data_IF_321844995277
#
_entry.id   IF_321844995277
#
_cell.length_a   1.000
_cell.length_b   1.000
_cell.length_c   1.000
_cell.angle_alpha   90.00
_cell.angle_beta   90.00
_cell.angle_gamma   90.00
#
_symmetry.space_group_name_H-M   'P 1'
#
loop_
_entity.id
_entity.type
_entity.pdbx_description
1 polymer ?
#
# COMPACT_ATOMS: atom_id res chain seq x y z
N UNK A 1 -17.25 -23.99 81.98
CA UNK A 1 -17.42 -24.39 80.86
C UNK A 1 -17.25 -23.71 79.87
N UNK A 2 -15.81 -23.68 79.59
CA UNK A 2 -15.00 -24.49 78.05
C UNK A 2 -15.20 -23.87 76.72
N UNK A 3 -14.55 -23.01 77.08
CA UNK A 3 -14.74 -21.82 75.55
C UNK A 3 -13.22 -22.81 74.38
N UNK A 4 -13.70 -23.48 73.48
CA UNK A 4 -13.02 -24.41 72.53
C UNK A 4 -12.28 -23.09 71.69
N UNK A 5 -11.07 -22.47 71.54
CA UNK A 5 -10.15 -22.16 70.66
C UNK A 5 -9.65 -22.81 69.66
N UNK A 6 -9.84 -22.93 68.23
CA UNK A 6 -9.13 -23.37 67.36
C UNK A 6 -8.04 -22.59 66.95
N UNK A 7 -6.71 -23.40 67.27
CA UNK A 7 -5.68 -23.34 66.65
C UNK A 7 -5.57 -23.59 65.25
N UNK A 8 -5.07 -22.54 64.45
CA UNK A 8 -4.89 -23.22 62.60
C UNK A 8 -3.54 -22.97 62.78
N UNK A 9 -3.06 -24.23 62.22
CA UNK A 9 -1.54 -24.64 62.03
C UNK A 9 -1.19 -23.59 60.61
N UNK A 10 -0.52 -22.49 60.49
CA UNK A 10 0.09 -22.07 59.57
C UNK A 10 1.14 -22.66 59.03
N UNK A 11 1.54 -23.77 57.43
CA UNK A 11 2.30 -24.27 57.38
C UNK A 11 3.25 -23.22 56.19
N UNK A 12 4.32 -23.06 56.73
CA UNK A 12 5.91 -21.77 55.94
C UNK A 12 6.17 -23.22 54.79
N UNK A 13 5.93 -22.61 53.89
CA UNK A 13 6.74 -23.95 52.87
C UNK A 13 8.16 -23.15 52.79
N UNK A 14 8.99 -24.37 52.63
CA UNK A 14 10.03 -24.68 53.03
C UNK A 14 10.96 -24.31 51.70
N UNK A 15 12.32 -23.37 51.91
CA UNK A 15 12.51 -22.94 50.53
C UNK A 15 13.82 -24.01 49.85
N UNK A 16 13.11 -23.73 48.59
CA UNK A 16 13.63 -24.72 47.23
C UNK A 16 15.43 -23.93 47.13
N UNK A 17 15.85 -25.49 47.09
CA UNK A 17 16.99 -25.77 46.49
C UNK A 17 17.30 -24.94 45.06
N UNK A 18 18.57 -24.03 45.10
CA UNK A 18 19.04 -23.77 43.60
C UNK A 18 19.55 -24.58 42.80
N UNK A 19 19.28 -24.94 41.69
CA UNK A 19 19.81 -25.44 40.78
C UNK A 19 21.43 -25.46 40.41
N UNK A 20 22.63 -26.39 40.38
CA UNK A 20 23.75 -26.23 39.60
C UNK A 20 24.08 -25.02 39.00
N UNK A 21 25.18 -24.42 39.12
CA UNK A 21 25.59 -23.30 37.67
C UNK A 21 26.47 -24.45 36.35
N UNK A 22 25.80 -24.43 35.20
CA UNK A 22 25.62 -25.12 34.33
C UNK A 22 27.53 -24.55 33.44
N UNK A 23 28.21 -25.19 33.42
CA UNK A 23 29.56 -24.80 32.92
C UNK A 23 29.45 -23.96 31.57
N UNK A 24 30.26 -23.14 31.56
CA UNK A 24 30.65 -22.18 29.68
C UNK A 24 30.67 -23.21 28.59
N UNK A 25 30.56 -22.99 27.67
CA UNK A 25 30.60 -23.96 26.45
C UNK A 25 32.09 -22.60 25.84
N UNK A 26 32.95 -23.30 25.71
CA UNK A 26 34.25 -22.80 24.88
C UNK A 26 34.23 -22.18 23.39
N UNK A 27 34.81 -21.22 23.38
CA UNK A 27 35.19 -20.64 22.00
C UNK A 27 35.05 -21.80 20.76
N UNK A 28 34.45 -22.07 19.66
CA UNK A 28 35.11 -22.94 18.59
C UNK A 28 34.27 -23.09 17.73
N UNK A 29 34.37 -21.18 16.79
CA UNK A 29 33.71 -21.17 15.47
C UNK A 29 34.39 -19.95 14.60
N UNK A 30 35.94 -20.03 14.57
CA UNK A 30 36.52 -19.35 13.74
C UNK A 30 37.37 -20.33 12.85
N UNK A 31 36.57 -20.64 11.37
CA UNK A 31 37.18 -21.21 10.08
C UNK A 31 35.56 -20.96 9.61
N UNK A 32 35.20 -20.31 8.69
CA UNK A 32 34.36 -20.11 7.50
C UNK A 32 34.97 -19.67 6.90
N UNK A 33 35.27 -20.48 5.77
CA UNK A 33 35.60 -20.00 4.34
C UNK A 33 35.12 -18.83 3.64
N UNK A 34 35.86 -17.79 3.29
CA UNK A 34 35.65 -16.33 2.40
C UNK A 34 35.38 -17.00 1.32
N UNK A 35 35.92 -17.46 0.26
CA UNK A 35 35.01 -17.79 -1.15
C UNK A 35 34.91 -18.84 -1.91
N UNK A 36 33.70 -18.56 -1.96
CA UNK A 36 32.83 -19.56 -2.44
C UNK A 36 31.02 -18.81 -2.47
N UNK A 37 31.21 -17.73 -3.46
CA UNK A 37 29.81 -17.81 -3.61
C UNK A 37 29.84 -16.22 -5.02
N UNK A 38 30.23 -17.13 -6.02
CA UNK A 38 30.32 -16.19 -7.46
C UNK A 38 28.59 -16.88 -7.75
N UNK A 39 27.69 -15.88 -7.88
CA UNK A 39 26.48 -15.96 -8.37
C UNK A 39 26.35 -16.47 -10.18
N UNK A 40 25.13 -17.68 -10.17
CA UNK A 40 25.13 -17.41 -11.43
C UNK A 40 24.56 -16.38 -12.46
N UNK A 41 24.76 -15.95 -13.16
CA UNK A 41 24.16 -15.15 -14.21
C UNK A 41 23.04 -16.32 -14.74
N UNK A 42 22.05 -15.66 -14.52
CA UNK A 42 20.87 -16.52 -14.94
C UNK A 42 19.55 -15.46 -14.83
N UNK A 43 19.53 -14.70 -16.16
CA UNK A 43 18.52 -14.63 -17.08
C UNK A 43 18.96 -13.39 -17.55
N UNK A 44 18.88 -14.02 -19.20
CA UNK A 44 19.09 -13.20 -20.53
C UNK A 44 17.56 -13.21 -20.98
N UNK A 45 17.14 -12.13 -21.21
CA UNK A 45 15.41 -11.85 -21.76
C UNK A 45 15.45 -12.11 -23.16
N UNK A 46 14.80 -13.25 -23.89
CA UNK A 46 14.36 -13.83 -25.09
C UNK A 46 13.09 -12.75 -25.03
N UNK A 47 13.31 -11.36 -26.22
CA UNK A 47 12.19 -10.68 -26.58
C UNK A 47 12.32 -11.18 -27.84
N UNK A 48 11.41 -11.90 -28.63
CA UNK A 48 10.89 -11.58 -29.87
C UNK A 48 9.32 -10.52 -29.65
N UNK A 49 9.70 -9.69 -31.03
CA UNK A 49 9.21 -8.66 -30.97
C UNK A 49 8.13 -9.06 -32.48
N UNK A 50 6.41 -9.65 -31.55
CA UNK A 50 5.38 -9.31 -32.72
C UNK A 50 4.63 -9.93 -32.11
N UNK A 51 3.75 -9.13 -30.82
CA UNK A 51 2.32 -9.90 -30.32
C UNK A 51 2.14 -7.97 -30.16
N UNK A 52 1.41 -7.32 -31.19
CA UNK A 52 0.37 -5.74 -30.72
C UNK A 52 -0.62 -6.18 -29.98
N UNK A 53 0.05 -5.77 -28.59
CA UNK A 53 -0.42 -5.51 -27.46
C UNK A 53 -1.67 -4.57 -27.30
N UNK A 54 -2.69 -4.74 -27.83
CA UNK A 54 -4.02 -3.80 -27.81
C UNK A 54 -3.63 -3.33 -26.28
N UNK A 55 -3.29 -2.25 -25.28
CA UNK A 55 -3.39 -1.63 -23.94
C UNK A 55 -4.68 -1.39 -23.87
N UNK A 56 -5.86 -1.92 -23.37
CA UNK A 56 -7.28 -1.55 -22.55
C UNK A 56 -6.56 -1.03 -21.11
N UNK A 57 -5.68 0.32 -20.59
CA UNK A 57 -5.39 0.88 -20.19
C UNK A 57 -6.66 1.34 -19.26
N UNK A 58 -7.74 0.72 -19.26
CA UNK A 58 -8.90 1.50 -18.42
C UNK A 58 -9.77 1.07 -17.09
N UNK A 59 -8.15 0.05 -16.43
CA UNK A 59 -8.46 -0.56 -15.23
C UNK A 59 -7.55 -0.12 -13.73
N UNK A 60 -6.76 0.99 -14.53
CA UNK A 60 -6.13 2.00 -13.15
C UNK A 60 -7.05 3.41 -12.99
N UNK A 61 -8.09 3.30 -14.08
CA UNK A 61 -9.07 4.79 -13.82
C UNK A 61 -9.54 4.26 -13.03
N UNK A 62 -9.44 4.71 -11.74
CA UNK A 62 -10.38 4.85 -10.40
C UNK A 62 -11.79 5.06 -11.13
N UNK A 63 -12.52 4.50 -11.61
CA UNK A 63 -14.05 5.17 -11.68
C UNK A 63 -14.59 5.38 -10.65
N UNK A 64 -14.35 7.04 -10.32
CA UNK A 64 -15.29 7.34 -8.84
C UNK A 64 -16.76 7.73 -10.53
N UNK A 65 -17.79 7.22 -9.46
CA UNK A 65 -18.69 6.48 -10.02
C UNK A 65 -19.51 8.36 -10.51
N UNK A 66 -19.71 9.03 -11.85
CA UNK A 66 -19.65 9.86 -11.85
C UNK A 66 -21.08 9.41 -12.63
N UNK A 67 -22.53 10.33 -11.80
CA UNK A 67 -24.11 9.64 -12.30
C UNK A 67 -24.03 9.88 -13.68
N UNK A 68 -24.67 9.48 -14.52
CA UNK A 68 -24.80 9.99 -16.17
C UNK A 68 -25.89 10.62 -16.29
N UNK A 69 -25.91 11.93 -16.03
CA UNK A 69 -27.12 12.89 -16.52
C UNK A 69 -27.50 13.03 -18.26
N UNK A 70 -28.78 13.48 -18.20
CA UNK A 70 -28.93 12.76 -19.86
C UNK A 70 -28.40 14.00 -20.96
N UNK A 71 -27.77 13.64 -22.15
CA UNK A 71 -27.51 14.05 -23.31
C UNK A 71 -28.09 15.59 -23.88
N UNK A 72 -27.86 16.66 -23.46
CA UNK A 72 -28.11 17.62 -24.24
C UNK A 72 -27.15 17.96 -25.19
N UNK A 73 -27.64 18.69 -26.73
CA UNK A 73 -26.69 19.11 -27.36
C UNK A 73 -25.74 20.08 -27.77
N UNK A 74 -24.84 19.59 -28.35
CA UNK A 74 -23.10 20.36 -28.02
C UNK A 74 -23.80 22.49 -28.41
N UNK A 75 -23.58 22.87 -27.42
CA UNK A 75 -23.49 24.80 -27.37
C UNK A 75 -21.97 24.87 -27.56
N UNK A 76 -21.54 25.67 -29.10
CA UNK A 76 -20.13 25.85 -29.13
C UNK A 76 -20.10 27.14 -28.22
N UNK A 77 -19.37 26.65 -27.06
CA UNK A 77 -18.98 28.03 -26.47
C UNK A 77 -17.74 28.59 -26.56
N UNK A 78 -17.81 30.03 -26.84
CA UNK A 78 -16.35 30.69 -27.30
C UNK A 78 -15.55 31.02 -25.70
N UNK A 79 -14.34 30.33 -25.98
CA UNK A 79 -13.56 30.33 -24.90
C UNK A 79 -12.53 31.28 -25.30
N UNK A 80 -12.84 32.45 -24.88
CA UNK A 80 -11.74 33.70 -24.72
C UNK A 80 -12.20 34.45 -23.45
N UNK A 81 -11.69 33.98 -22.44
CA UNK A 81 -11.43 34.69 -21.31
C UNK A 81 -10.98 34.01 -19.74
N UNK A 82 -9.61 33.30 -20.13
CA UNK A 82 -8.73 32.66 -19.39
C UNK A 82 -8.16 33.56 -17.68
N UNK A 83 -9.73 34.00 -16.93
CA UNK A 83 -9.29 34.24 -15.43
C UNK A 83 -8.72 33.26 -14.92
N UNK A 84 -7.26 33.63 -14.27
CA UNK A 84 -6.74 33.13 -13.71
C UNK A 84 -8.09 33.01 -11.95
N UNK A 85 -8.60 31.18 -11.63
CA UNK A 85 -9.10 31.09 -10.66
C UNK A 85 -8.27 31.53 -9.56
N UNK A 86 -8.39 32.19 -8.72
CA UNK A 86 -7.54 32.62 -7.22
C UNK A 86 -7.54 31.37 -6.66
N UNK A 87 -6.53 31.22 -6.37
CA UNK A 87 -6.33 29.83 -5.56
C UNK A 87 -6.68 29.50 -4.26
N UNK A 88 -7.44 28.66 -4.15
CA UNK A 88 -8.24 27.88 -3.52
C UNK A 88 -7.55 27.80 -2.21
N UNK A 89 -7.70 28.41 -0.83
CA UNK A 89 -7.03 28.78 0.09
C UNK A 89 -6.51 27.34 0.42
N UNK A 90 -5.37 27.21 1.20
CA UNK A 90 -4.51 25.96 1.56
C UNK A 90 -5.27 25.61 2.58
N UNK A 91 -6.29 26.13 3.00
CA UNK A 91 -6.73 25.29 4.59
C UNK A 91 -8.37 24.78 4.21
N UNK A 92 -9.02 24.89 3.16
CA UNK A 92 -9.65 24.36 2.24
C UNK A 92 -9.11 23.14 1.47
N UNK A 93 -8.22 23.20 0.81
CA UNK A 93 -7.54 21.89 0.50
C UNK A 93 -7.34 21.13 1.51
N UNK A 94 -6.44 21.84 2.59
CA UNK A 94 -6.29 20.44 3.88
C UNK A 94 -7.74 19.98 4.58
N UNK A 95 -8.61 20.79 4.71
CA UNK A 95 -9.74 20.20 5.15
C UNK A 95 -10.83 19.60 4.11
N UNK A 96 -10.48 19.62 3.19
CA UNK A 96 -11.11 18.58 1.75
C UNK A 96 -10.29 16.99 2.40
N UNK A 97 -9.16 17.02 2.21
CA UNK A 97 -8.39 16.24 2.49
C UNK A 97 -8.67 15.00 3.92
N UNK A 98 -8.59 15.71 4.90
CA UNK A 98 -8.92 15.21 6.31
C UNK A 98 -10.21 14.78 6.50
N UNK A 99 -11.29 15.74 5.49
CA UNK A 99 -12.38 15.13 5.46
C UNK A 99 -12.68 13.38 4.33
N UNK A 100 -11.88 13.29 3.76
CA UNK A 100 -11.83 12.30 3.35
C UNK A 100 -11.72 11.01 3.66
N UNK A 101 -12.27 10.08 3.92
CA UNK A 101 -11.75 8.66 4.81
C UNK A 101 -10.24 8.21 4.53
N UNK A 102 -9.84 8.06 3.08
CA UNK A 102 -8.72 8.09 2.95
C UNK A 102 -7.31 9.00 2.97
N UNK A 103 -7.86 10.07 3.06
CA UNK A 103 -7.10 11.39 3.46
C UNK A 103 -6.87 11.05 4.83
N UNK A 104 -7.80 10.58 5.93
CA UNK A 104 -7.25 9.82 7.51
C UNK A 104 -6.75 8.82 7.52
N UNK A 105 -6.89 7.73 7.01
CA UNK A 105 -6.10 6.59 7.20
C UNK A 105 -4.80 6.75 6.42
N UNK A 106 -4.43 7.49 5.76
CA UNK A 106 -2.67 8.09 5.29
C UNK A 106 -2.45 8.86 6.27
N UNK A 107 -3.15 10.20 6.84
CA UNK A 107 -2.37 10.75 8.01
C UNK A 107 -2.26 10.22 8.84
N UNK A 108 -3.30 8.88 9.49
CA UNK A 108 -2.65 8.27 10.44
C UNK A 108 -1.69 7.43 10.06
N UNK A 109 -1.11 7.17 8.73
CA UNK A 109 -0.06 5.94 8.65
C UNK A 109 1.02 7.03 9.15
N UNK A 110 0.87 7.99 8.06
CA UNK A 110 2.25 9.07 8.45
C UNK A 110 2.49 9.37 9.90
N UNK A 111 1.50 9.62 10.45
CA UNK A 111 1.86 9.98 11.95
C UNK A 111 2.33 8.64 13.16
N UNK A 112 1.61 7.45 12.92
CA UNK A 112 2.05 6.55 13.57
C UNK A 112 3.41 5.91 13.12
N UNK A 113 4.18 6.42 11.83
CA UNK A 113 5.19 5.30 11.19
C UNK A 113 6.52 6.72 11.81
N UNK A 114 5.93 8.02 11.52
CA UNK A 114 6.81 8.95 12.12
C UNK A 114 7.21 8.51 13.95
N UNK A 115 6.34 8.58 14.47
CA UNK A 115 6.45 7.94 15.61
C UNK A 115 7.26 6.70 16.16
N UNK A 116 6.93 6.02 15.32
CA UNK A 116 8.24 4.41 14.94
C UNK A 116 9.31 5.08 14.96
N UNK A 117 9.83 5.78 14.12
CA UNK A 117 10.85 6.33 13.75
C UNK A 117 11.48 7.01 15.16
N UNK A 118 10.56 8.24 15.51
CA UNK A 118 11.32 8.81 16.91
C UNK A 118 11.77 7.68 18.07
N UNK A 119 10.49 6.10 18.49
CA UNK A 119 10.82 5.30 18.96
C UNK A 119 12.26 4.37 19.12
N UNK A 120 12.16 4.56 17.72
CA UNK A 120 13.41 3.34 16.62
C UNK A 120 14.71 4.44 17.26
N UNK A 121 14.99 5.62 17.31
CA UNK A 121 16.00 6.44 17.38
C UNK A 121 16.20 6.68 18.92
N UNK A 122 15.06 6.50 19.98
CA UNK A 122 14.87 6.29 21.40
C UNK A 122 14.39 8.32 21.33
N UNK A 123 14.17 9.04 20.89
CA UNK A 123 14.06 10.44 21.32
C UNK A 123 13.02 10.70 21.46
N UNK A 124 11.92 9.52 22.24
CA UNK A 124 10.47 10.21 22.88
C UNK A 124 10.87 8.28 24.09
N UNK A 125 9.87 8.25 25.22
CA UNK A 125 9.82 7.52 25.89
C UNK A 125 9.24 6.48 25.58
N UNK A 126 9.49 5.25 25.41
CA UNK A 126 8.86 4.15 24.39
C UNK A 126 8.06 3.47 24.91
N UNK A 127 7.62 3.80 26.71
CA UNK A 127 5.90 3.78 27.62
C UNK A 127 4.78 4.18 26.94
N UNK A 128 5.06 5.39 26.91
CA UNK A 128 4.30 6.04 26.62
C UNK A 128 3.66 6.02 24.91
N UNK A 129 4.64 5.72 24.15
CA UNK A 129 4.69 6.57 22.95
C UNK A 129 4.20 5.11 22.00
N UNK A 130 4.79 3.60 22.65
CA UNK A 130 4.59 2.48 21.81
C UNK A 130 2.57 2.39 21.89
N UNK A 131 2.13 2.55 22.98
CA UNK A 131 0.64 2.70 23.32
C UNK A 131 -0.60 3.05 22.37
N UNK A 132 0.27 4.93 22.12
CA UNK A 132 -0.15 5.70 21.08
C UNK A 132 0.23 4.70 19.67
N UNK A 133 0.75 4.66 19.07
CA UNK A 133 1.66 3.84 18.17
C UNK A 133 0.42 2.56 17.65
N UNK A 134 -0.05 1.49 18.94
CA UNK A 134 -0.57 1.12 18.74
C UNK A 134 -2.19 1.45 18.40
N UNK A 135 -2.58 2.19 19.01
CA UNK A 135 -4.06 3.08 19.07
C UNK A 135 -4.11 3.55 17.53
N UNK A 136 -3.11 3.79 16.91
CA UNK A 136 -3.18 4.38 15.78
C UNK A 136 -3.57 3.49 14.65
N UNK A 137 -2.13 2.37 14.67
CA UNK A 137 -2.68 0.91 14.09
C UNK A 137 -4.15 0.91 13.97
N UNK A 138 -4.30 0.36 15.26
CA UNK A 138 -5.63 -0.37 15.85
C UNK A 138 -6.88 0.72 14.73
N UNK A 139 -6.74 2.11 14.84
CA UNK A 139 -7.60 2.92 14.39
C UNK A 139 -7.79 2.68 12.38
N UNK A 140 -6.58 2.67 12.23
CA UNK A 140 -6.47 2.50 10.59
C UNK A 140 -7.13 1.31 9.97
N UNK A 141 -7.31 0.25 10.74
CA UNK A 141 -7.67 -1.19 10.64
C UNK A 141 -9.41 -0.98 10.71
N UNK A 142 -9.66 -0.40 12.01
CA UNK A 142 -10.90 0.07 11.77
C UNK A 142 -11.80 1.22 11.19
N UNK A 143 -11.05 1.97 10.67
CA UNK A 143 -11.58 2.83 9.37
C UNK A 143 -11.73 1.98 7.96
N UNK A 144 -11.00 0.63 7.78
CA UNK A 144 -11.07 0.00 6.71
C UNK A 144 -11.99 -1.39 6.84
N UNK A 145 -12.44 -1.47 8.18
CA UNK A 145 -13.46 -2.33 8.19
C UNK A 145 -14.76 -2.46 7.12
N UNK A 146 -14.82 -3.22 6.98
CA UNK A 146 -16.28 -3.67 5.39
C UNK A 146 -15.50 -2.80 3.73
N UNK A 147 -14.67 -3.01 3.95
CA UNK A 147 -13.81 -2.70 2.49
C UNK A 147 -14.28 -3.68 1.43
N UNK A 148 -14.35 -4.80 2.10
CA UNK A 148 -14.59 -6.34 1.31
C UNK A 148 -16.18 -5.90 0.45
N UNK A 149 -17.05 -5.22 1.35
CA UNK A 149 -18.27 -4.81 0.28
C UNK A 149 -18.31 -4.08 -0.79
N UNK A 150 -17.04 -2.79 -0.89
CA UNK A 150 -16.84 -2.36 -1.78
C UNK A 150 -15.77 -3.76 -3.20
N UNK A 151 -15.08 -4.34 -2.80
CA UNK A 151 -14.46 -5.24 -3.69
C UNK A 151 -16.02 -6.31 -4.32
N UNK A 152 -16.62 -6.70 -3.46
CA UNK A 152 -17.74 -7.86 -3.54
C UNK A 152 -18.44 -6.84 -4.58
N UNK A 153 -18.81 -5.44 -4.68
CA UNK A 153 -19.55 -4.96 -5.47
C UNK A 153 -19.02 -5.13 -6.94
N UNK A 154 -17.99 -4.83 -7.12
CA UNK A 154 -17.12 -4.13 -8.08
C UNK A 154 -16.92 -5.71 -9.39
N UNK A 155 -16.92 -6.67 -8.16
CA UNK A 155 -16.80 -8.22 -8.89
C UNK A 155 -17.95 -8.29 -9.29
N UNK A 156 -18.88 -8.39 -8.84
CA UNK A 156 -20.33 -8.53 -9.44
C UNK A 156 -20.82 -7.45 -10.56
N UNK A 157 -20.44 -5.93 -10.71
CA UNK A 157 -20.39 -5.60 -12.10
C UNK A 157 -19.47 -5.70 -13.03
N UNK A 158 -18.21 -6.40 -12.91
CA UNK A 158 -17.20 -6.98 -13.68
C UNK A 158 -17.86 -8.27 -14.27
N UNK A 159 -18.69 -8.91 -13.13
CA UNK A 159 -19.32 -9.93 -14.02
C UNK A 159 -20.42 -9.97 -14.60
N UNK A 160 -21.18 -8.35 -14.40
CA UNK A 160 -22.36 -8.30 -15.35
C UNK A 160 -21.95 -7.51 -16.79
N UNK A 161 -20.66 -7.25 -16.90
CA UNK A 161 -20.02 -7.05 -18.31
C UNK A 161 -19.49 -7.95 -18.62
N UNK A 162 -20.81 -8.02 -19.92
CA UNK A 162 -20.29 -9.17 -21.40
C UNK A 162 -19.43 -8.62 -21.92
N UNK A 163 -18.52 -8.10 -21.83
CA UNK A 163 -17.27 -7.35 -23.04
C UNK A 163 -16.18 -8.51 -22.52
N UNK A 164 -16.13 -8.57 -20.80
CA UNK A 164 -15.23 -9.64 -20.42
C UNK A 164 -14.67 -10.96 -20.80
N UNK A 165 -15.88 -11.31 -21.23
CA UNK A 165 -15.62 -13.37 -22.19
C UNK A 165 -14.97 -13.32 -23.58
N UNK A 166 -14.39 -12.57 -24.12
CA UNK A 166 -13.93 -12.29 -25.38
C UNK A 166 -12.21 -12.77 -24.70
N UNK A 167 -11.48 -12.59 -23.23
CA UNK A 167 -10.41 -13.27 -23.42
C UNK A 167 -10.07 -14.19 -21.98
N UNK A 168 -10.27 -15.40 -22.33
CA UNK A 168 -10.71 -16.75 -21.04
C UNK A 168 -9.60 -15.78 -19.81
N UNK A 169 -8.42 -16.10 -20.55
CA UNK A 169 -6.80 -15.49 -19.37
C UNK A 169 -6.53 -14.55 -18.75
N UNK A 170 -7.49 -13.74 -19.38
CA UNK A 170 -7.46 -11.95 -18.64
C UNK A 170 -8.98 -12.36 -17.52
N UNK A 171 -9.54 -12.58 -18.31
CA UNK A 171 -10.80 -13.00 -17.34
C UNK A 171 -10.41 -13.80 -15.90
N UNK A 172 -9.30 -14.93 -16.05
CA UNK A 172 -8.88 -15.55 -14.99
C UNK A 172 -8.09 -15.28 -14.01
N UNK A 173 -7.05 -14.18 -14.67
CA UNK A 173 -6.01 -12.90 -14.24
C UNK A 173 -7.21 -12.44 -13.01
N UNK A 174 -7.87 -11.43 -13.58
CA UNK A 174 -8.62 -10.38 -12.94
C UNK A 174 -9.66 -11.10 -11.77
N UNK A 175 -9.84 -12.28 -12.46
CA UNK A 175 -10.57 -13.28 -11.01
C UNK A 175 -9.62 -13.35 -9.53
N UNK A 176 -8.45 -14.14 -9.90
CA UNK A 176 -7.44 -14.46 -9.09
C UNK A 176 -7.27 -12.92 -8.06
N UNK A 177 -7.17 -11.88 -9.12
CA UNK A 177 -6.91 -10.60 -8.39
C UNK A 177 -7.95 -10.19 -7.61
N UNK A 178 -9.32 -10.33 -8.01
CA UNK A 178 -10.54 -10.13 -6.59
C UNK A 178 -10.32 -10.95 -5.55
N UNK A 179 -10.16 -12.75 -5.80
CA UNK A 179 -9.83 -13.65 -4.82
C UNK A 179 -8.86 -12.87 -3.61
N UNK A 180 -7.97 -12.47 -4.01
CA UNK A 180 -6.69 -11.95 -3.18
C UNK A 180 -6.85 -10.84 -2.61
N UNK A 181 -7.61 -9.84 -3.15
CA UNK A 181 -8.04 -8.54 -2.55
C UNK A 181 -9.03 -8.47 -1.94
N UNK A 182 -9.90 -9.67 -1.82
CA UNK A 182 -11.26 -10.37 -1.14
C UNK A 182 -10.57 -10.94 0.27
N UNK A 183 -10.18 -12.00 -0.33
CA UNK A 183 -9.09 -12.70 0.68
C UNK A 183 -8.36 -11.86 2.19
N UNK A 184 -7.81 -10.54 1.27
CA UNK A 184 -7.14 -9.68 2.25
C UNK A 184 -8.19 -9.09 2.76
N UNK A 185 -8.98 -8.32 2.38
CA UNK A 185 -9.90 -7.51 3.27
C UNK A 185 -10.78 -8.26 4.10
N UNK A 186 -11.32 -9.04 3.78
CA UNK A 186 -12.47 -10.46 4.58
C UNK A 186 -10.96 -11.17 6.05
N UNK A 187 -10.18 -11.27 5.27
CA UNK A 187 -8.61 -11.56 6.34
C UNK A 187 -8.76 -10.40 7.45
N UNK A 188 -8.29 -9.25 7.06
CA UNK A 188 -7.75 -7.84 8.21
C UNK A 188 -9.63 -7.94 8.98
N UNK A 189 -10.47 -7.74 8.15
CA UNK A 189 -11.49 -7.53 9.57
C UNK A 189 -11.61 -8.64 10.35
N UNK A 190 -11.01 -10.06 9.84
CA UNK A 190 -11.38 -10.90 10.88
C UNK A 190 -10.53 -10.85 12.14
N UNK A 191 -9.42 -10.24 11.69
CA UNK A 191 -8.07 -9.76 12.69
C UNK A 191 -8.56 -8.64 13.42
N UNK A 192 -9.08 -7.83 12.96
CA UNK A 192 -9.75 -6.43 13.77
C UNK A 192 -10.62 -6.76 14.93
N UNK A 193 -12.01 -7.93 14.40
CA UNK A 193 -12.92 -8.39 15.05
C UNK A 193 -12.14 -9.04 16.41
N UNK A 194 -10.48 -10.01 16.07
CA UNK A 194 -9.93 -11.05 16.90
C UNK A 194 -9.35 -9.81 18.12
N UNK A 195 -8.80 -8.41 17.73
CA UNK A 195 -8.38 -7.39 18.23
C UNK A 195 -9.35 -6.95 19.09
N UNK A 196 -10.65 -7.00 19.41
CA UNK A 196 -12.07 -6.57 19.47
C UNK A 196 -12.13 -7.63 20.45
N UNK A 197 -11.56 -8.70 20.60
CA UNK A 197 -12.03 -9.61 21.77
C UNK A 197 -13.50 -10.35 21.09
N UNK A 198 -13.94 -9.94 19.62
CA UNK A 198 -14.56 -10.86 18.83
C UNK A 198 -15.02 -12.54 18.58
N UNK A 199 -13.88 -12.66 18.49
CA UNK A 199 -12.85 -14.27 17.72
C UNK A 199 -12.19 -14.69 18.80
N UNK A 200 -11.98 -15.70 18.70
CA UNK A 200 -10.49 -16.27 19.65
C UNK A 200 -9.54 -16.65 18.69
N UNK A 201 -8.57 -16.50 19.30
CA UNK A 201 -6.48 -16.55 18.97
C UNK A 201 -6.51 -17.45 18.03
N UNK A 202 -6.76 -18.69 18.07
CA UNK A 202 -6.85 -19.47 16.98
C UNK A 202 -7.30 -18.88 15.30
N UNK A 203 -8.53 -18.26 15.44
CA UNK A 203 -8.96 -17.60 13.99
C UNK A 203 -8.04 -16.15 14.11
N UNK A 204 -7.50 -15.62 14.91
CA UNK A 204 -6.89 -14.21 14.59
C UNK A 204 -6.07 -14.34 14.50
N UNK A 205 -4.64 -15.25 14.34
CA UNK A 205 -3.58 -15.63 14.44
C UNK A 205 -3.50 -16.40 12.91
N UNK A 206 -4.60 -17.02 12.29
CA UNK A 206 -4.75 -17.47 10.94
C UNK A 206 -4.94 -16.15 9.89
N UNK A 207 -5.59 -15.82 10.40
CA UNK A 207 -6.41 -14.34 9.78
C UNK A 207 -5.78 -13.58 9.23
N UNK A 208 -4.86 -13.21 10.50
CA UNK A 208 -3.22 -12.09 10.75
C UNK A 208 -2.32 -12.70 9.30
N UNK A 209 -1.91 -13.93 9.23
CA UNK A 209 -0.77 -14.40 8.64
C UNK A 209 -2.07 -14.56 7.57
N UNK A 210 -3.23 -15.10 7.08
CA UNK A 210 -3.48 -15.19 5.53
C UNK A 210 -3.30 -13.59 5.27
N UNK A 211 -4.18 -12.29 6.19
CA UNK A 211 -3.63 -11.10 5.30
C UNK A 211 -2.18 -10.23 4.45
N UNK A 212 -1.71 -11.05 5.69
CA UNK A 212 -0.16 -10.25 5.29
C UNK A 212 0.42 -11.36 4.04
N UNK A 213 -0.25 -12.33 4.08
CA UNK A 213 0.44 -13.08 2.48
C UNK A 213 -0.73 -12.53 1.24
N UNK A 214 -1.83 -12.45 1.35
CA UNK A 214 -2.80 -11.98 0.58
C UNK A 214 -2.53 -10.33 -0.02
N UNK A 215 -2.25 -9.26 1.23
CA UNK A 215 -1.72 -8.13 1.02
C UNK A 215 -0.19 -7.95 0.25
N UNK A 216 0.32 -9.11 0.12
CA UNK A 216 2.00 -9.13 -0.34
C UNK A 216 1.77 -9.60 -2.26
N UNK A 217 1.06 -10.27 -2.13
CA UNK A 217 0.62 -10.67 -3.68
C UNK A 217 0.50 -9.74 -4.12
N UNK A 218 -0.78 -9.00 -3.49
CA UNK A 218 -1.38 -7.65 -4.32
C UNK A 218 -0.33 -6.78 -4.53
N UNK A 219 0.44 -6.35 -3.56
CA UNK A 219 1.37 -5.37 -3.82
C UNK A 219 2.43 -5.98 -5.13
N UNK A 220 2.58 -7.13 -5.33
CA UNK A 220 2.81 -7.71 -6.87
C UNK A 220 2.36 -7.83 -7.92
N UNK A 221 1.36 -7.60 -7.78
CA UNK A 221 -0.19 -7.82 -9.21
C UNK A 221 -0.25 -6.03 -9.25
N UNK A 222 -0.16 -5.24 -8.08
CA UNK A 222 -0.60 -3.88 -8.53
C UNK A 222 1.06 -3.11 -9.05
N UNK A 223 1.95 -3.85 -8.73
CA UNK A 223 3.22 -3.21 -9.02
C UNK A 223 3.64 -3.45 -10.17
N UNK A 224 3.15 -4.96 -10.79
CA UNK A 224 3.49 -5.55 -11.97
C UNK A 224 2.55 -4.21 -13.15
N UNK A 225 1.43 -4.37 -12.50
CA UNK A 225 0.37 -3.55 -13.63
C UNK A 225 1.10 -2.45 -13.76
N UNK A 226 1.43 -1.13 -12.87
CA UNK A 226 1.67 0.34 -12.49
C UNK A 226 3.24 0.07 -13.70
N UNK A 227 3.82 -0.70 -13.40
CA UNK A 227 5.25 -0.72 -14.51
C UNK A 227 4.67 -0.57 -15.76
N UNK A 228 3.79 -1.92 -16.14
CA UNK A 228 3.22 -2.13 -17.58
C UNK A 228 2.95 -0.14 -17.76
N UNK A 229 2.43 0.18 -17.01
CA UNK A 229 1.17 1.37 -17.07
C UNK A 229 2.55 2.88 -17.58
N UNK A 230 3.50 2.51 -16.48
CA UNK A 230 4.68 3.80 -16.31
C UNK A 230 5.49 3.12 -17.69
N UNK A 231 5.64 2.35 -18.53
CA UNK A 231 6.73 1.78 -19.79
C UNK A 231 6.03 2.26 -20.88
N UNK A 232 4.46 1.75 -20.98
CA UNK A 232 3.55 2.30 -22.04
C UNK A 232 3.55 4.04 -22.17
N UNK A 233 3.43 4.62 -20.75
CA UNK A 233 3.57 5.93 -20.93
C UNK A 233 4.81 6.67 -21.55
N UNK A 234 5.75 6.01 -20.98
CA UNK A 234 7.33 6.34 -21.54
C UNK A 234 7.26 6.57 -23.01
N UNK A 235 6.39 5.32 -23.28
CA UNK A 235 6.81 4.99 -24.99
C UNK A 235 5.79 5.86 -25.57
N UNK A 236 5.06 6.35 -25.49
CA UNK A 236 4.06 7.54 -25.66
C UNK A 236 4.63 9.24 -25.98
N UNK A 237 5.20 9.33 -25.03
CA UNK A 237 6.31 10.77 -24.71
C UNK A 237 7.54 10.58 -25.65
N UNK A 238 7.89 9.42 -26.09
CA UNK A 238 8.96 8.96 -27.30
C UNK A 238 8.44 9.05 -28.66
N UNK A 239 7.55 8.69 -28.79
CA UNK A 239 6.44 8.89 -29.89
C UNK A 239 6.23 9.94 -30.01
N UNK A 240 5.72 11.04 -29.43
CA UNK A 240 5.13 12.50 -28.95
C UNK A 240 6.34 13.13 -29.53
N UNK A 241 7.54 12.74 -28.99
CA UNK A 241 8.93 13.60 -29.06
C UNK A 241 9.37 13.55 -30.70
N UNK A 242 9.30 12.99 -31.10
CA UNK A 242 9.64 12.37 -32.52
C UNK A 242 8.53 13.08 -33.94
N UNK A 243 7.18 12.81 -33.33
CA UNK A 243 6.29 13.82 -34.16
C UNK A 243 6.49 15.40 -34.04
N UNK A 244 6.92 15.72 -33.09
CA UNK A 244 6.96 17.05 -32.53
C UNK A 244 8.08 17.56 -33.47
N UNK A 245 9.32 16.88 -33.60
CA UNK A 245 10.42 17.32 -34.38
C UNK A 245 10.35 17.03 -35.47
N UNK A 246 9.43 15.96 -36.43
CA UNK A 246 9.02 16.09 -37.60
C UNK A 246 8.15 17.27 -38.09
N UNK A 247 7.41 17.51 -37.25
CA UNK A 247 6.35 18.66 -37.40
C UNK A 247 7.10 20.01 -37.48
N UNK A 248 8.02 20.34 -36.93
CA UNK A 248 8.80 21.52 -36.39
C UNK A 248 9.66 21.73 -37.90
N UNK A 249 10.23 21.02 -38.81
CA UNK A 249 10.43 21.00 -39.73
C UNK A 249 9.30 21.42 -40.82
N UNK A 250 8.29 21.16 -40.65
CA UNK A 250 7.31 21.36 -41.72
C UNK A 250 6.55 22.51 -41.73
N UNK A 251 6.45 23.14 -40.12
CA UNK A 251 5.08 24.17 -40.10
C UNK A 251 6.16 24.55 -38.82
N UNK A 252 5.72 26.24 -38.95
CA UNK A 252 6.15 26.96 -37.83
C UNK A 252 4.75 26.95 -36.47
N UNK A 253 4.32 25.95 -36.42
CA UNK A 253 3.95 25.58 -35.43
C UNK A 253 3.84 25.81 -33.82
N UNK A 254 3.91 26.55 -32.94
CA UNK A 254 3.39 26.79 -31.83
C UNK A 254 3.08 25.85 -31.05
N UNK A 255 2.85 24.34 -31.17
CA UNK A 255 2.84 23.44 -29.96
C UNK A 255 2.05 23.88 -28.67
N UNK A 256 1.25 23.56 -27.94
CA UNK A 256 0.85 23.82 -26.96
C UNK A 256 1.98 23.27 -25.54
N UNK A 257 2.09 24.03 -24.84
CA UNK A 257 3.41 23.91 -23.86
C UNK A 257 2.43 23.21 -22.89
N UNK A 258 1.22 23.63 -22.93
CA UNK A 258 0.46 22.33 -21.72
C UNK A 258 0.13 21.62 -21.78
N UNK A 259 0.08 20.72 -22.81
CA UNK A 259 -0.14 18.83 -23.35
C UNK A 259 1.21 18.48 -22.60
N UNK A 260 2.46 18.97 -22.74
CA UNK A 260 3.73 18.42 -22.81
C UNK A 260 3.79 18.24 -21.08
N UNK A 261 3.57 19.50 -20.25
CA UNK A 261 3.58 19.31 -18.98
C UNK A 261 2.23 18.34 -18.33
N UNK A 262 1.18 18.48 -18.91
CA UNK A 262 0.31 17.53 -18.11
C UNK A 262 0.73 15.92 -18.79
N UNK A 263 1.26 15.91 -19.73
CA UNK A 263 1.76 14.34 -19.67
C UNK A 263 3.23 14.28 -18.79
N UNK A 264 4.06 15.26 -18.67
CA UNK A 264 5.17 15.02 -17.94
C UNK A 264 4.40 14.71 -16.22
N UNK A 265 3.57 15.17 -16.02
CA UNK A 265 3.18 15.29 -14.29
C UNK A 265 2.22 13.77 -14.29
N UNK A 266 1.62 12.81 -15.25
CA UNK A 266 0.95 11.47 -15.94
C UNK A 266 2.30 10.84 -15.32
N UNK A 267 3.44 11.24 -16.02
CA UNK A 267 4.39 10.15 -15.78
C UNK A 267 5.27 9.78 -14.16
N UNK A 268 5.33 11.53 -14.00
CA UNK A 268 5.87 11.81 -12.49
C UNK A 268 4.70 10.61 -11.43
N UNK A 269 3.48 11.31 -11.79
CA UNK A 269 2.37 10.57 -10.86
C UNK A 269 2.57 8.67 -10.91
N UNK A 270 3.08 8.06 -11.67
CA UNK A 270 2.86 6.95 -12.25
C UNK A 270 4.58 6.53 -11.50
N UNK A 271 5.33 7.25 -11.54
CA UNK A 271 6.37 6.72 -11.16
C UNK A 271 6.96 6.81 -8.94
N UNK A 272 6.09 7.51 -9.17
CA UNK A 272 5.20 7.78 -7.42
C UNK A 272 4.80 6.37 -6.97
N UNK A 273 3.51 6.39 -7.69
CA UNK A 273 2.61 5.07 -7.82
C UNK A 273 3.54 3.99 -7.51
N UNK A 274 4.61 3.58 -8.35
CA UNK A 274 5.40 2.81 -8.76
C UNK A 274 6.15 2.64 -7.32
N UNK A 275 7.06 3.59 -6.86
CA UNK A 275 8.34 3.93 -5.66
C UNK A 275 6.95 3.39 -4.16
N UNK A 276 5.99 3.90 -4.26
CA UNK A 276 5.37 3.57 -3.12
C UNK A 276 4.88 2.41 -2.95
N UNK A 277 4.50 1.45 -3.99
CA UNK A 277 4.45 0.46 -3.75
C UNK A 277 5.62 -0.75 -3.68
N UNK A 278 6.52 -0.21 -3.97
CA UNK A 278 8.13 -0.90 -3.55
C UNK A 278 8.02 -0.86 -2.03
N UNK A 279 7.87 0.77 -1.52
CA UNK A 279 8.07 0.58 -0.21
C UNK A 279 6.90 -0.53 0.78
N UNK A 280 5.95 0.00 0.16
CA UNK A 280 4.91 -1.26 0.74
C UNK A 280 5.68 -2.44 0.54
N UNK A 281 6.07 -3.18 -0.12
CA UNK A 281 6.09 -4.47 -0.47
C UNK A 281 7.62 -4.42 0.14
N UNK A 282 8.34 -3.86 0.69
CA UNK A 282 9.75 -4.20 1.52
C UNK A 282 9.01 -4.13 2.77
N UNK A 283 7.77 -3.02 3.23
CA UNK A 283 7.33 -3.02 3.97
C UNK A 283 6.84 -4.49 4.44
N UNK A 284 5.81 -5.21 3.43
CA UNK A 284 5.43 -5.98 4.06
C UNK A 284 6.12 -7.50 3.89
N UNK A 285 7.72 -6.80 3.55
CA UNK A 285 8.82 -8.05 2.84
C UNK A 285 9.40 -8.27 4.87
N UNK A 286 9.38 -7.68 5.49
CA UNK A 286 10.09 -7.32 6.63
C UNK A 286 9.35 -7.82 7.84
N UNK A 287 8.01 -8.07 7.44
CA UNK A 287 6.82 -8.58 8.14
C UNK A 287 6.52 -10.02 8.46
N UNK A 288 6.81 -10.47 6.62
CA UNK A 288 7.06 -11.93 6.45
C UNK A 288 8.46 -12.26 7.08
N UNK A 289 9.35 -11.86 6.71
CA UNK A 289 11.04 -12.86 7.12
C UNK A 289 11.75 -12.01 8.23
N UNK A 290 11.34 -10.98 8.89
CA UNK A 290 11.54 -10.87 10.29
C UNK A 290 12.84 -10.56 10.04
N UNK A 291 13.75 -10.04 9.39
CA UNK A 291 15.60 -9.86 9.28
C UNK A 291 15.82 -9.03 10.94
N UNK A 292 17.02 -8.70 11.61
CA UNK A 292 17.29 -7.99 12.44
C UNK A 292 16.90 -6.52 12.66
N UNK A 293 17.35 -6.05 11.49
CA UNK A 293 16.98 -4.99 10.52
C UNK A 293 15.34 -4.50 10.64
N UNK A 294 14.70 -5.49 10.70
CA UNK A 294 12.72 -5.14 9.98
C UNK A 294 12.11 -4.21 10.40
N UNK A 295 12.36 -3.50 12.11
CA UNK A 295 11.98 -2.62 13.15
C UNK A 295 12.37 -0.93 12.47
N UNK A 296 13.58 -0.86 11.85
CA UNK A 296 14.21 0.39 11.15
C UNK A 296 13.21 0.30 10.03
N UNK A 297 13.78 -0.65 9.25
CA UNK A 297 13.04 -0.64 7.72
C UNK A 297 11.71 -0.16 7.36
N UNK A 298 10.79 -1.15 8.34
CA UNK A 298 9.60 -1.30 8.54
C UNK A 298 9.01 0.26 8.82
N UNK A 299 9.65 0.87 9.45
CA UNK A 299 9.73 2.57 10.01
C UNK A 299 9.69 3.14 8.98
N UNK A 300 10.99 3.13 8.58
CA UNK A 300 11.26 3.94 7.03
C UNK A 300 10.12 4.13 6.02
N UNK A 301 9.73 2.68 5.53
CA UNK A 301 9.01 2.64 4.42
C UNK A 301 7.86 2.23 4.32
N UNK A 302 7.03 2.59 5.51
CA UNK A 302 6.33 2.59 6.16
C UNK A 302 5.66 4.29 6.09
N UNK A 303 6.85 5.31 6.76
CA UNK A 303 6.24 6.64 7.02
C UNK A 303 6.81 7.23 5.13
N UNK A 304 7.55 6.22 4.39
CA UNK A 304 7.68 7.15 2.50
C UNK A 304 6.57 7.09 2.13
N UNK A 305 6.22 5.53 2.11
CA UNK A 305 4.68 4.82 1.08
C UNK A 305 3.63 5.42 2.18
N UNK A 306 3.59 6.40 3.40
CA UNK A 306 2.43 6.85 3.20
C UNK A 306 2.52 8.41 2.87
N UNK A 307 3.70 8.80 3.33
CA UNK A 307 4.01 10.15 2.30
C UNK A 307 3.72 9.74 0.99
N UNK A 308 3.80 9.46 0.17
CA UNK A 308 4.13 9.46 -1.12
C UNK A 308 2.13 9.00 -1.53
N UNK A 309 1.96 8.30 -0.98
CA UNK A 309 0.01 7.72 -0.89
C UNK A 309 -0.36 9.23 -0.61
N UNK A 310 -0.18 9.79 0.75
CA UNK A 310 -0.40 11.38 1.30
C UNK A 310 -0.72 12.29 -0.50
N UNK A 311 0.68 12.62 -0.95
CA UNK A 311 0.93 13.80 -2.03
C UNK A 311 0.18 13.31 -2.57
N UNK A 312 0.20 11.89 -3.47
CA UNK A 312 -0.44 11.27 -4.59
C UNK A 312 -2.51 11.86 -4.61
N UNK A 313 -2.71 11.64 -3.48
CA UNK A 313 -3.90 12.27 -3.17
C UNK A 313 -4.47 14.19 -2.95
N UNK A 314 -3.50 14.68 -2.14
CA UNK A 314 -3.24 15.90 -2.53
C UNK A 314 -3.03 16.72 -3.78
N UNK A 315 -2.84 16.09 -4.75
CA UNK A 315 -2.54 16.27 -6.11
C UNK A 315 -3.73 15.97 -6.81
N UNK A 316 -4.29 14.85 -6.41
CA UNK A 316 -6.12 15.14 -7.06
C UNK A 316 -7.01 15.68 -6.58
N UNK A 317 -7.07 16.17 -5.63
CA UNK A 317 -7.88 17.44 -4.16
C UNK A 317 -7.62 18.63 -5.67
N UNK A 318 -6.22 18.79 -5.73
CA UNK A 318 -5.58 20.23 -6.14
C UNK A 318 -6.33 20.19 -7.92
N UNK A 319 -6.27 19.17 -8.23
CA UNK A 319 -6.89 19.10 -9.98
C UNK A 319 -8.00 18.51 -10.11
N UNK A 320 -8.98 18.64 -9.00
CA UNK A 320 -10.82 18.67 -9.07
C UNK A 320 -11.13 19.62 -8.54
#
# INVERSE_FOLDING_TARGET
MSSNVSKRNTYLPSPMSSPPRSASPTTLLAQLDKDSLRAPALFDPILTPNDEFHSSNDYLSVKQSTLLAPSTPPVKRNSNNSKKQPSAPLLAIISKYISDLEGRDKSIKIIQYAFKILLHYRWVDTKRWSTMVSHFSQTRKLLRVGHCVGTVRDMMDSYSSSSLQKRPLHFLATWCTFAITLGNEVADDLFCFYKMGVFGPSIGKKAEKVSIYCWFLGILIDLRSNLMSLNLLLQKQKQQQQQQQQQQQQHNQTSSNDDHEAQLQKILLARVSCTKLMLDGIFCACDIWQPSFSSALQAWSGFFSGSLSGYKLLCKIRSS
#
